data_IF_787906693219
#
_entry.id   IF_787906693219
#
_cell.length_a   1.000
_cell.length_b   1.000
_cell.length_c   1.000
_cell.angle_alpha   90.00
_cell.angle_beta   90.00
_cell.angle_gamma   90.00
#
_symmetry.space_group_name_H-M   'P 1'
#
loop_
_entity.id
_entity.type
_entity.pdbx_description
1 polymer ?
#
# COMPACT_ATOMS: atom_id res chain seq x y z
N UNK A 1 -13.98 0.43 -26.11
CA UNK A 1 -12.97 1.35 -25.53
C UNK A 1 -12.80 0.15 -24.61
N UNK A 2 -11.57 0.18 -23.81
CA UNK A 2 -11.75 -1.01 -22.34
C UNK A 2 -11.15 0.32 -22.00
N UNK A 3 -11.67 0.84 -20.70
CA UNK A 3 -11.30 1.58 -19.39
C UNK A 3 -10.62 0.56 -18.86
N UNK A 4 -9.46 0.46 -18.22
CA UNK A 4 -8.87 0.10 -16.69
C UNK A 4 -8.81 1.21 -15.92
N UNK A 5 -9.58 0.35 -15.27
CA UNK A 5 -9.64 1.14 -13.71
C UNK A 5 -8.46 0.23 -12.98
N UNK A 6 -7.52 0.74 -12.56
CA UNK A 6 -6.27 0.73 -11.67
C UNK A 6 -6.82 0.02 -10.30
N UNK A 7 -6.48 -1.60 -10.06
CA UNK A 7 -6.98 -1.98 -8.49
C UNK A 7 -6.54 -0.87 -7.91
N UNK A 8 -7.07 -1.00 -6.35
CA UNK A 8 -6.41 -0.29 -5.50
C UNK A 8 -6.16 -0.99 -4.49
N UNK A 9 -5.12 -0.97 -3.78
CA UNK A 9 -4.71 -1.27 -2.67
C UNK A 9 -5.34 -2.37 -1.73
N UNK A 10 -6.70 -1.65 -1.86
CA UNK A 10 -7.74 -2.53 -0.63
C UNK A 10 -8.13 -3.65 -2.04
N UNK A 11 -8.56 -3.47 -2.90
CA UNK A 11 -9.03 -4.38 -4.46
C UNK A 11 -7.99 -5.42 -3.77
N UNK A 12 -6.46 -4.93 -4.34
CA UNK A 12 -5.70 -6.31 -4.49
C UNK A 12 -5.80 -6.76 -3.53
N UNK A 13 -5.44 -6.56 -1.97
CA UNK A 13 -5.72 -7.12 -0.64
C UNK A 13 -6.78 -8.36 -0.80
N UNK A 14 -8.29 -7.93 -1.39
CA UNK A 14 -9.50 -8.88 -1.16
C UNK A 14 -9.30 -9.46 -2.77
N UNK A 15 -8.65 -9.37 -3.78
CA UNK A 15 -8.18 -10.40 -4.61
C UNK A 15 -7.71 -11.25 -3.83
N UNK A 16 -6.30 -11.87 -3.77
CA UNK A 16 -5.01 -11.98 -3.14
C UNK A 16 -5.63 -12.50 -2.01
N UNK A 17 -6.52 -12.79 -1.34
CA UNK A 17 -7.16 -13.23 0.17
C UNK A 17 -8.46 -14.01 -0.21
N UNK A 18 -9.51 -13.57 -1.21
CA UNK A 18 -10.75 -14.01 -1.65
C UNK A 18 -10.88 -14.67 -2.98
N UNK A 19 -10.33 -14.09 -3.67
CA UNK A 19 -10.45 -14.97 -5.28
C UNK A 19 -10.41 -16.09 -5.38
N UNK A 20 -11.82 -17.04 -5.81
CA UNK A 20 -12.16 -17.60 -6.14
C UNK A 20 -11.07 -18.36 -7.29
N UNK A 21 -10.68 -19.15 -7.02
CA UNK A 21 -9.51 -19.65 -8.17
C UNK A 21 -10.12 -20.83 -8.97
N UNK A 22 -10.91 -21.46 -8.26
CA UNK A 22 -11.90 -22.55 -8.95
C UNK A 22 -12.44 -22.03 -10.43
N UNK A 23 -12.78 -20.97 -10.21
CA UNK A 23 -12.89 -20.20 -11.33
C UNK A 23 -12.94 -19.65 -12.30
N UNK A 24 -11.09 -19.99 -12.60
CA UNK A 24 -9.93 -19.99 -13.40
C UNK A 24 -9.21 -21.37 -14.23
N UNK A 25 -9.77 -21.73 -12.95
CA UNK A 25 -8.85 -23.57 -13.16
C UNK A 25 -9.77 -24.26 -12.78
N UNK A 26 -10.14 -25.36 -14.04
CA UNK A 26 -10.44 -26.80 -13.95
C UNK A 26 -10.13 -27.64 -13.32
N UNK A 27 -8.43 -27.37 -13.17
CA UNK A 27 -7.82 -28.62 -12.22
C UNK A 27 -7.61 -28.19 -10.90
N UNK A 28 -8.45 -28.33 -10.24
CA UNK A 28 -8.23 -28.62 -8.93
C UNK A 28 -7.40 -28.70 -8.02
N UNK A 29 -6.08 -28.95 -8.63
CA UNK A 29 -4.91 -29.25 -7.95
C UNK A 29 -3.44 -28.41 -8.10
N UNK A 30 -4.33 -27.56 -9.35
CA UNK A 30 -3.25 -26.37 -9.64
C UNK A 30 -4.04 -25.50 -8.57
N UNK A 31 -5.53 -25.13 -9.15
CA UNK A 31 -6.03 -23.69 -8.06
C UNK A 31 -5.38 -24.21 -6.68
N UNK A 32 -5.87 -24.81 -6.22
CA UNK A 32 -4.57 -25.52 -4.97
C UNK A 32 -3.51 -25.31 -4.41
N UNK A 33 -2.64 -25.37 -5.54
CA UNK A 33 -0.75 -24.90 -6.01
C UNK A 33 -1.43 -23.44 -5.42
N UNK A 34 -1.77 -22.80 -6.20
CA UNK A 34 -1.91 -21.20 -6.57
C UNK A 34 -2.26 -20.63 -5.22
N UNK A 35 -3.34 -21.38 -4.82
CA UNK A 35 -3.54 -20.66 -3.37
C UNK A 35 -2.55 -20.98 -2.37
N UNK A 36 -2.52 -21.98 -2.01
CA UNK A 36 -1.10 -21.75 -0.81
C UNK A 36 -0.11 -20.29 -1.00
N UNK A 37 0.28 -20.66 -2.44
CA UNK A 37 1.74 -19.41 -3.56
C UNK A 37 0.91 -18.08 -2.80
N UNK A 38 -0.45 -18.04 -3.06
CA UNK A 38 -1.20 -16.51 -2.39
C UNK A 38 -1.63 -16.38 -0.94
N UNK A 39 -1.77 -17.55 -0.49
CA UNK A 39 -1.75 -17.97 1.30
C UNK A 39 -0.38 -17.35 1.71
N UNK A 40 0.67 -18.30 1.47
CA UNK A 40 1.78 -17.70 1.55
C UNK A 40 2.50 -16.60 1.83
N UNK A 41 2.50 -15.66 0.48
CA UNK A 41 2.40 -14.44 0.18
C UNK A 41 1.64 -13.26 1.33
N UNK A 42 0.66 -13.83 1.55
CA UNK A 42 -0.57 -13.16 2.34
C UNK A 42 -0.11 -12.85 3.31
N UNK A 43 0.69 -14.45 4.18
CA UNK A 43 1.41 -13.86 5.60
C UNK A 43 2.46 -13.63 5.53
N UNK A 44 3.53 -13.32 4.83
CA UNK A 44 4.73 -12.80 4.60
C UNK A 44 4.37 -11.22 4.39
N UNK A 45 2.80 -10.71 3.69
CA UNK A 45 2.82 -9.06 3.77
C UNK A 45 1.94 -8.88 5.35
N UNK A 46 1.01 -9.56 6.13
CA UNK A 46 0.34 -9.13 7.24
C UNK A 46 2.00 -9.15 8.29
N UNK A 47 2.75 -10.56 8.02
CA UNK A 47 4.17 -10.25 8.73
C UNK A 47 4.51 -9.10 8.99
N UNK A 48 4.70 -8.07 7.53
CA UNK A 48 5.30 -6.55 7.63
C UNK A 48 4.48 -5.92 7.97
N UNK A 49 3.50 -5.87 8.37
CA UNK A 49 2.55 -4.81 8.78
C UNK A 49 2.30 -4.91 10.36
N UNK A 50 3.00 -6.13 11.02
CA UNK A 50 3.38 -5.90 12.55
C UNK A 50 4.64 -4.77 12.82
N UNK A 51 4.56 -4.16 14.18
CA UNK A 51 5.07 -3.58 14.78
C UNK A 51 6.91 -4.22 15.12
N UNK A 52 6.30 -6.14 15.45
CA UNK A 52 7.65 -6.34 15.72
C UNK A 52 7.48 -7.92 15.04
N UNK A 53 8.67 -7.49 14.48
CA UNK A 53 8.86 -9.46 13.40
C UNK A 53 10.37 -9.72 13.63
N UNK A 54 10.24 -10.97 13.66
CA UNK A 54 11.58 -11.52 13.74
C UNK A 54 12.07 -11.65 13.15
N UNK A 55 13.21 -11.08 12.20
CA UNK A 55 13.67 -11.40 11.18
C UNK A 55 14.02 -12.41 10.42
N UNK A 56 14.51 -13.89 11.78
CA UNK A 56 14.78 -15.39 11.59
C UNK A 56 13.71 -15.53 11.10
N UNK A 57 12.61 -16.06 11.68
CA UNK A 57 11.31 -16.20 10.99
C UNK A 57 10.72 -15.72 9.96
N UNK A 58 10.52 -14.49 9.92
CA UNK A 58 10.39 -14.07 8.68
C UNK A 58 11.53 -14.48 7.27
N UNK A 59 12.79 -14.60 7.49
CA UNK A 59 13.40 -15.46 6.83
C UNK A 59 13.12 -16.72 6.10
N UNK A 60 12.87 -17.31 7.42
CA UNK A 60 12.21 -19.00 6.89
C UNK A 60 11.16 -18.99 6.14
N UNK A 61 10.01 -18.36 6.55
CA UNK A 61 8.84 -18.03 5.98
C UNK A 61 9.29 -17.68 4.66
N UNK A 62 9.74 -16.74 4.21
CA UNK A 62 10.01 -16.20 3.08
C UNK A 62 10.60 -17.13 2.03
N UNK A 63 11.76 -17.99 2.34
CA UNK A 63 12.55 -18.86 1.93
C UNK A 63 11.68 -19.95 1.42
N UNK A 64 10.72 -20.75 2.36
CA UNK A 64 9.53 -21.57 1.72
C UNK A 64 8.51 -21.00 1.10
N UNK A 65 8.27 -19.73 0.80
CA UNK A 65 7.38 -19.63 0.14
C UNK A 65 8.12 -19.06 -1.13
N UNK A 66 9.36 -18.27 -1.52
CA UNK A 66 9.99 -18.55 -2.65
C UNK A 66 10.10 -20.06 -3.53
N UNK A 67 10.76 -21.21 -2.27
CA UNK A 67 10.89 -22.71 -3.12
C UNK A 67 9.48 -22.91 -3.99
N UNK A 68 8.21 -22.60 -2.94
CA UNK A 68 7.08 -22.93 -3.56
C UNK A 68 6.57 -22.08 -4.62
N UNK A 69 7.47 -20.64 -5.03
CA UNK A 69 7.30 -19.99 -5.99
C UNK A 69 7.84 -20.76 -7.42
N UNK A 70 9.03 -21.27 -7.36
CA UNK A 70 9.89 -22.12 -7.85
C UNK A 70 9.81 -23.45 -8.08
N UNK A 71 8.51 -24.06 -7.95
CA UNK A 71 7.99 -25.26 -8.05
C UNK A 71 7.89 -25.69 -9.82
N UNK A 72 8.86 -26.55 -9.77
CA UNK A 72 9.18 -26.27 -11.66
C UNK A 72 8.17 -27.66 -12.25
N UNK A 73 8.07 -27.91 -13.50
CA UNK A 73 7.32 -28.63 -13.99
C UNK A 73 7.78 -29.66 -13.80
N UNK A 74 7.04 -30.52 -14.39
CA UNK A 74 7.27 -32.28 -14.82
C UNK A 74 6.68 -32.74 -15.32
N UNK A 75 7.23 -33.81 -16.14
CA UNK A 75 6.67 -34.77 -16.84
C UNK A 75 7.06 -34.27 -18.30
N UNK A 76 6.70 -35.06 -19.78
CA UNK A 76 7.17 -34.41 -21.06
C UNK A 76 6.07 -33.39 -21.49
N UNK A 77 6.74 -32.27 -22.36
CA UNK A 77 5.62 -30.96 -22.48
C UNK A 77 4.96 -31.78 -24.04
N UNK A 78 5.15 -32.78 -24.42
CA UNK A 78 4.75 -33.21 -25.58
C UNK A 78 3.84 -34.01 -25.23
N UNK A 79 3.86 -34.47 -23.86
CA UNK A 79 2.42 -35.25 -23.38
C UNK A 79 1.78 -35.40 -22.43
N UNK A 80 0.56 -34.48 -22.87
CA UNK A 80 0.04 -33.72 -21.64
C UNK A 80 -0.22 -34.24 -20.67
N UNK A 81 -0.73 -35.33 -20.61
CA UNK A 81 -1.52 -37.10 -19.98
C UNK A 81 -0.32 -37.02 -18.66
N UNK A 82 1.03 -36.59 -18.66
CA UNK A 82 2.54 -36.77 -17.96
C UNK A 82 2.70 -35.20 -17.56
N UNK A 83 2.29 -34.64 -18.52
CA UNK A 83 3.09 -33.12 -17.89
C UNK A 83 2.03 -32.45 -16.57
N UNK A 84 2.54 -32.04 -15.76
CA UNK A 84 2.43 -31.25 -14.53
C UNK A 84 2.99 -29.57 -14.92
N UNK A 85 2.38 -29.09 -15.02
CA UNK A 85 2.76 -27.37 -15.08
C UNK A 85 2.85 -26.92 -13.64
N UNK A 86 4.63 -26.77 -13.03
CA UNK A 86 4.89 -26.13 -12.39
C UNK A 86 4.45 -24.54 -12.21
N UNK A 87 4.99 -24.06 -11.30
CA UNK A 87 4.64 -22.41 -10.73
C UNK A 87 5.50 -21.77 -11.58
N UNK A 88 6.66 -20.52 -11.45
CA UNK A 88 7.13 -19.61 -12.02
C UNK A 88 8.98 -20.14 -12.32
N UNK A 89 9.43 -19.79 -12.83
CA UNK A 89 10.86 -20.03 -13.31
C UNK A 89 11.91 -18.85 -12.61
N UNK A 90 13.11 -19.16 -11.89
CA UNK A 90 13.90 -18.20 -11.33
C UNK A 90 14.33 -17.05 -12.18
N UNK A 91 13.82 -16.71 -13.64
CA UNK A 91 13.55 -15.92 -14.19
C UNK A 91 12.61 -14.28 -14.13
N UNK A 92 11.60 -15.07 -13.25
CA UNK A 92 10.54 -14.70 -13.29
C UNK A 92 10.53 -13.68 -11.86
N UNK A 93 11.71 -13.82 -11.18
CA UNK A 93 11.85 -13.31 -10.15
C UNK A 93 12.14 -12.18 -9.92
N UNK A 94 11.17 -10.98 -9.95
CA UNK A 94 10.95 -9.52 -9.87
C UNK A 94 12.37 -9.12 -8.72
N UNK A 95 12.92 -7.67 -8.68
CA UNK A 95 13.49 -7.34 -7.74
C UNK A 95 12.69 -6.89 -6.47
N UNK A 96 11.61 -6.96 -6.76
CA UNK A 96 10.77 -6.60 -5.28
C UNK A 96 10.70 -8.01 -4.66
N UNK A 97 10.37 -9.01 -5.12
CA UNK A 97 10.58 -10.44 -4.47
C UNK A 97 11.87 -10.70 -4.25
N UNK A 98 13.34 -10.42 -5.23
CA UNK A 98 14.79 -11.03 -4.36
C UNK A 98 14.45 -10.19 -3.16
N UNK A 99 14.35 -8.64 -2.66
CA UNK A 99 14.58 -7.81 -1.59
C UNK A 99 13.47 -8.77 -0.77
N UNK A 100 12.51 -8.57 -1.37
CA UNK A 100 11.53 -9.52 -0.10
C UNK A 100 12.03 -10.89 0.54
N UNK A 101 12.79 -11.48 0.13
CA UNK A 101 13.17 -12.86 0.36
C UNK A 101 14.63 -12.63 0.77
N UNK A 102 15.87 -11.31 0.35
CA UNK A 102 16.48 -12.02 0.92
C UNK A 102 17.23 -10.51 1.66
N UNK A 103 16.74 -9.17 1.49
CA UNK A 103 17.26 -8.34 1.87
C UNK A 103 16.07 -7.98 3.14
N UNK A 104 14.74 -7.79 3.18
CA UNK A 104 13.84 -7.62 4.06
C UNK A 104 13.90 -8.52 5.51
N UNK A 105 14.85 -9.75 5.58
CA UNK A 105 14.83 -10.17 6.79
C UNK A 105 16.19 -9.53 8.03
N UNK A 106 17.30 -8.67 6.59
CA UNK A 106 18.25 -8.86 7.14
C UNK A 106 17.75 -6.70 7.83
N UNK A 107 16.98 -6.34 7.19
CA UNK A 107 16.55 -4.96 7.47
C UNK A 107 16.04 -5.00 8.52
N UNK A 108 14.92 -6.50 9.22
CA UNK A 108 14.49 -6.55 10.09
C UNK A 108 15.12 -6.40 10.92
N UNK A 109 16.12 -7.14 11.00
CA UNK A 109 17.22 -7.47 12.26
C UNK A 109 18.07 -5.96 12.49
N UNK A 110 18.20 -5.12 11.77
CA UNK A 110 18.85 -3.60 11.83
C UNK A 110 17.92 -2.45 12.25
N UNK A 111 16.54 -2.96 12.34
CA UNK A 111 15.55 -1.89 12.52
C UNK A 111 14.31 -2.93 13.06
N UNK A 112 14.94 -3.48 13.93
CA UNK A 112 13.78 -4.26 14.83
C UNK A 112 13.00 -3.51 15.52
N UNK A 113 13.11 -2.23 16.31
CA UNK A 113 12.55 -1.34 17.03
C UNK A 113 11.54 -0.53 16.53
N UNK A 114 11.63 -0.36 14.84
CA UNK A 114 10.74 0.61 14.54
C UNK A 114 9.35 -0.34 13.21
N UNK A 115 10.01 -1.33 13.29
CA UNK A 115 9.65 -2.16 12.23
C UNK A 115 9.36 -2.03 10.72
N UNK A 116 8.80 -2.51 10.35
CA UNK A 116 8.99 -2.35 8.40
C UNK A 116 8.13 -0.76 8.12
N UNK A 117 6.63 -0.71 8.82
CA UNK A 117 6.29 0.12 8.80
C UNK A 117 6.14 1.55 9.18
N UNK A 118 7.30 1.81 10.17
CA UNK A 118 8.21 2.89 10.53
C UNK A 118 8.51 3.26 9.02
N UNK A 119 9.12 2.99 8.01
CA UNK A 119 9.99 2.89 6.83
C UNK A 119 8.87 3.56 5.39
N UNK A 120 7.44 3.22 5.80
CA UNK A 120 6.37 3.42 4.76
C UNK A 120 5.69 4.74 4.62
N UNK A 121 6.00 4.40 3.14
CA UNK A 121 5.71 6.16 2.68
C UNK A 121 4.43 6.36 2.23
N UNK A 122 3.68 5.75 3.28
CA UNK A 122 1.72 6.00 2.76
C UNK A 122 1.91 6.78 3.38
N UNK A 123 2.16 7.15 4.62
CA UNK A 123 2.08 8.47 4.82
C UNK A 123 2.29 9.85 4.43
N UNK A 124 3.16 9.70 3.41
CA UNK A 124 3.78 10.88 2.69
C UNK A 124 2.83 10.99 1.65
N UNK A 125 2.67 9.74 0.44
CA UNK A 125 1.33 9.78 -0.32
C UNK A 125 0.04 9.92 0.22
N UNK A 126 -0.72 9.66 0.93
CA UNK A 126 -1.70 10.21 1.93
C UNK A 126 -1.31 11.91 2.03
N UNK A 127 -0.70 12.52 2.90
CA UNK A 127 -0.57 14.05 2.55
C UNK A 127 -0.20 14.23 1.66
N UNK A 128 0.64 13.88 0.36
CA UNK A 128 0.63 14.25 -0.97
C UNK A 128 -0.96 14.19 -1.63
N UNK A 129 -1.78 13.91 -1.55
CA UNK A 129 -3.13 13.60 -1.80
C UNK A 129 -4.13 14.46 -1.43
N UNK A 130 -4.00 14.51 0.25
CA UNK A 130 -4.50 15.81 0.58
C UNK A 130 -4.01 17.42 0.19
N UNK A 131 -2.88 17.03 -0.23
CA UNK A 131 -2.28 18.37 -0.86
C UNK A 131 -2.90 18.50 -1.94
N UNK A 132 -3.00 17.83 -3.36
CA UNK A 132 -3.41 17.82 -3.82
C UNK A 132 -5.19 18.17 -4.31
N UNK A 133 -6.06 17.39 -2.95
CA UNK A 133 -7.38 17.52 -2.86
C UNK A 133 -7.68 19.36 -2.31
N UNK A 134 -7.01 19.47 -1.79
CA UNK A 134 -7.61 20.97 -0.99
C UNK A 134 -6.87 21.57 -1.66
N UNK A 135 -5.46 22.27 -2.45
CA UNK A 135 -5.11 22.65 -3.21
C UNK A 135 -5.19 23.06 -4.61
N UNK A 136 -5.37 22.05 -5.05
CA UNK A 136 -5.49 21.58 -6.57
C UNK A 136 -7.01 21.13 -6.97
N UNK A 137 -8.31 20.68 -6.97
CA UNK A 137 -8.94 20.23 -6.55
C UNK A 137 -10.36 20.72 -6.33
N UNK A 138 -9.80 22.17 -4.93
CA UNK A 138 -10.38 23.33 -4.61
C UNK A 138 -10.96 24.26 -5.75
N UNK A 139 -10.49 24.25 -6.86
CA UNK A 139 -10.84 25.68 -7.34
C UNK A 139 -11.07 25.26 -9.19
N UNK A 140 -11.98 25.61 -9.82
CA UNK A 140 -12.19 26.87 -10.38
C UNK A 140 -13.93 26.75 -10.32
N UNK A 141 -14.92 27.00 -9.08
CA UNK A 141 -16.38 27.68 -9.74
C UNK A 141 -16.33 29.10 -9.31
N UNK A 142 -15.35 29.46 -8.77
CA UNK A 142 -15.45 31.22 -9.10
C UNK A 142 -13.85 31.17 -9.02
N UNK A 143 -13.28 31.46 -10.50
CA UNK A 143 -12.01 31.97 -10.77
C UNK A 143 -11.12 32.73 -9.19
N UNK A 144 -9.91 32.18 -9.87
CA UNK A 144 -8.87 32.63 -8.33
C UNK A 144 -9.08 33.74 -8.18
N UNK A 145 -9.17 33.92 -7.05
CA UNK A 145 -9.08 35.36 -6.25
C UNK A 145 -7.75 36.10 -6.33
N UNK A 146 -7.81 37.11 -6.10
CA UNK A 146 -6.94 38.22 -6.83
C UNK A 146 -5.62 38.36 -6.03
N UNK A 147 -4.93 37.33 -5.50
CA UNK A 147 -3.33 36.52 -5.26
C UNK A 147 -3.13 36.11 -6.62
N UNK A 148 -2.62 36.79 -7.57
CA UNK A 148 -1.91 36.08 -8.90
C UNK A 148 -0.15 35.76 -8.72
N UNK A 149 -0.18 36.07 -7.70
CA UNK A 149 1.41 36.14 -7.13
C UNK A 149 2.02 34.98 -6.16
N UNK A 150 1.08 34.23 -6.06
CA UNK A 150 1.65 33.36 -4.61
C UNK A 150 1.77 31.72 -5.06
N UNK A 151 3.00 31.19 -5.69
CA UNK A 151 2.39 29.60 -5.77
C UNK A 151 2.22 28.68 -4.70
N UNK A 152 1.45 27.54 -5.50
CA UNK A 152 0.94 26.52 -4.66
C UNK A 152 2.02 26.19 -3.29
N UNK A 153 3.06 25.84 -3.53
CA UNK A 153 4.23 25.73 -2.79
C UNK A 153 4.06 26.44 -1.52
N UNK A 154 3.91 27.82 -1.75
CA UNK A 154 4.37 28.82 -0.62
C UNK A 154 2.73 28.71 0.27
N UNK A 155 2.07 28.53 -0.76
CA UNK A 155 0.27 27.94 0.22
C UNK A 155 0.17 27.47 0.90
N UNK A 156 0.81 26.26 0.21
CA UNK A 156 0.88 24.28 1.24
C UNK A 156 2.01 24.56 2.84
N UNK A 157 3.28 25.50 2.27
CA UNK A 157 3.58 25.82 3.30
C UNK A 157 3.44 26.41 4.43
N UNK A 158 3.01 27.88 4.09
CA UNK A 158 1.58 28.68 5.13
C UNK A 158 0.90 27.88 6.17
N UNK A 159 -0.16 27.00 4.96
CA UNK A 159 -0.83 25.91 5.79
C UNK A 159 -0.62 25.20 6.69
N UNK A 160 0.78 24.38 6.33
CA UNK A 160 1.13 23.43 7.31
C UNK A 160 1.86 24.38 8.28
N UNK A 161 2.99 25.14 7.91
CA UNK A 161 3.28 25.82 9.30
C UNK A 161 1.79 26.18 10.39
N UNK A 162 1.27 26.69 10.06
CA UNK A 162 -0.26 27.31 10.75
C UNK A 162 -0.82 26.03 11.52
N UNK A 163 -1.04 24.70 10.65
CA UNK A 163 -1.07 23.82 11.59
C UNK A 163 -0.32 23.26 12.60
N UNK A 164 0.57 23.32 12.43
CA UNK A 164 1.88 22.99 13.36
C UNK A 164 1.97 23.99 14.18
N UNK A 165 2.06 24.95 14.40
CA UNK A 165 1.36 26.34 15.47
C UNK A 165 0.01 26.07 16.21
N UNK A 166 -0.28 25.95 15.74
CA UNK A 166 -1.83 25.70 16.38
C UNK A 166 -1.91 24.22 17.01
N UNK A 167 -1.07 22.88 16.06
CA UNK A 167 -0.98 22.01 17.24
C UNK A 167 0.25 21.73 18.46
N UNK A 168 1.32 22.59 17.92
CA UNK A 168 1.97 22.72 19.62
C UNK A 168 1.59 23.49 20.32
N UNK A 169 0.58 24.45 20.37
CA UNK A 169 -0.02 25.63 21.37
C UNK A 169 -1.40 24.94 21.92
N UNK A 170 -1.51 24.16 21.73
CA UNK A 170 -3.24 23.60 21.87
C UNK A 170 -3.94 24.03 21.09
N UNK A 171 -3.89 25.14 19.92
CA UNK A 171 -5.01 26.40 20.03
C UNK A 171 -6.10 25.24 18.68
N UNK A 172 -7.35 25.58 19.36
CA UNK A 172 -8.39 24.75 18.48
C UNK A 172 -8.22 25.20 17.15
N UNK A 173 -8.12 24.01 15.89
CA UNK A 173 -7.85 24.40 14.72
C UNK A 173 -9.29 25.01 13.62
N UNK A 174 -10.31 24.63 14.39
CA UNK A 174 -11.98 25.14 14.29
C UNK A 174 -12.49 26.59 15.17
N UNK A 175 -12.09 27.61 14.73
CA UNK A 175 -13.37 28.43 15.38
C UNK A 175 -14.68 28.30 14.78
N UNK A 176 -15.54 27.69 15.98
CA UNK A 176 -17.35 27.42 15.64
C UNK A 176 -17.23 29.24 14.72
N UNK A 177 -17.52 28.91 13.87
CA UNK A 177 -18.25 30.29 12.88
C UNK A 177 -19.63 30.40 13.30
N UNK A 178 -19.34 31.26 14.08
CA UNK A 178 -20.60 32.34 14.87
C UNK A 178 -21.08 32.76 13.75
N UNK A 179 -22.21 32.36 13.53
CA UNK A 179 -22.89 32.43 12.47
C UNK A 179 -24.22 33.63 12.80
N UNK A 180 -24.42 34.40 13.61
CA UNK A 180 -24.79 35.21 14.24
C UNK A 180 -24.06 36.07 15.37
N UNK A 181 -23.90 37.18 15.33
CA UNK A 181 -23.89 37.99 16.33
C UNK A 181 -25.35 38.99 16.57
N UNK A 182 -25.24 38.43 17.84
CA UNK A 182 -26.65 38.73 18.60
C UNK A 182 -26.37 40.45 19.31
N UNK A 183 -27.10 41.07 18.11
CA UNK A 183 -26.90 42.97 19.01
C UNK A 183 -27.44 43.00 20.11
N UNK A 184 -27.45 42.47 21.43
CA UNK A 184 -27.65 42.73 22.26
C UNK A 184 -26.83 42.96 23.42
N UNK A 185 -25.71 42.62 23.24
CA UNK A 185 -24.62 42.80 24.26
C UNK A 185 -23.84 44.46 24.00
N UNK A 186 -24.17 45.48 23.07
CA UNK A 186 -23.55 46.76 22.54
C UNK A 186 -24.64 47.68 23.05
N UNK A 187 -24.92 47.94 24.73
CA UNK A 187 -25.23 48.78 25.85
C UNK A 187 -25.16 48.54 27.17
#
# INVERSE_FOLDING_TARGET
MWTSTSLTGIDKLKVLQNFNLDLLFLNKSRAQLIRQLWNGFNELYEDMHKQRINGIEFKKKALEWINLFLTPSSGNPNHPQTFVRGLYRPNDITPYIHTLVYHIPEFLNLHSNFGLIGFSCSAVEKKNHQHVVHFFRKTLKDGGGENINKSAIIEIMEWENRNLYFFSHDVPVFFEKITTINVKDMQ
#
